data_IF_579531634764
#
_entry.id   IF_579531634764
#
_cell.length_a   1.000
_cell.length_b   1.000
_cell.length_c   1.000
_cell.angle_alpha   90.00
_cell.angle_beta   90.00
_cell.angle_gamma   90.00
#
_symmetry.space_group_name_H-M   'P 1'
#
loop_
_entity.id
_entity.type
_entity.pdbx_description
1 polymer ?
#
# COMPACT_ATOMS: atom_id res chain seq x y z
N UNK A 1 5.85 -22.47 31.43
CA UNK A 1 5.22 -21.60 30.20
C UNK A 1 6.32 -21.45 29.41
N UNK A 2 6.16 -21.61 28.36
CA UNK A 2 6.99 -20.92 26.75
C UNK A 2 6.41 -19.48 26.99
N UNK A 3 7.36 -18.45 27.44
CA UNK A 3 6.89 -16.99 27.01
C UNK A 3 6.47 -16.43 25.73
N UNK A 4 4.95 -16.12 25.82
CA UNK A 4 4.96 -15.74 24.05
C UNK A 4 5.43 -14.22 23.66
N UNK A 5 6.02 -14.92 22.33
CA UNK A 5 6.85 -13.64 21.47
C UNK A 5 5.86 -12.31 21.26
N UNK A 6 6.58 -11.42 21.53
CA UNK A 6 6.13 -10.22 21.43
C UNK A 6 6.30 -9.30 20.39
N UNK A 7 5.10 -8.71 19.86
CA UNK A 7 5.24 -7.69 18.23
C UNK A 7 5.07 -6.40 18.51
N UNK A 8 5.43 -5.36 18.40
CA UNK A 8 5.19 -3.94 18.44
C UNK A 8 4.82 -3.50 16.81
N UNK A 9 3.57 -3.38 16.79
CA UNK A 9 3.25 -2.52 15.71
C UNK A 9 2.66 -1.37 15.44
N UNK A 10 3.12 -0.67 14.79
CA UNK A 10 3.23 1.12 15.06
C UNK A 10 2.36 1.17 13.69
N UNK A 11 1.13 1.50 13.59
CA UNK A 11 0.26 2.40 12.38
C UNK A 11 -1.35 1.73 12.60
N UNK A 12 -2.05 2.38 12.05
CA UNK A 12 -3.61 1.45 11.83
C UNK A 12 -4.34 1.81 10.87
N UNK A 13 -2.87 1.57 9.32
CA UNK A 13 -3.48 1.82 8.13
C UNK A 13 -3.56 0.31 7.70
N UNK A 14 -3.89 -0.01 6.27
CA UNK A 14 -4.12 -1.63 5.71
C UNK A 14 -2.97 -2.26 6.35
N UNK A 15 -1.48 -1.95 6.17
CA UNK A 15 -0.37 -2.97 5.89
C UNK A 15 -0.26 -3.01 7.83
N UNK A 16 -0.56 -2.38 8.79
CA UNK A 16 -0.34 -2.59 10.12
C UNK A 16 -1.54 -3.58 10.65
N UNK A 17 -2.86 -2.83 10.02
CA UNK A 17 -3.71 -4.33 10.52
C UNK A 17 -3.93 -5.52 10.04
N UNK A 18 -3.60 -5.58 8.80
CA UNK A 18 -3.06 -6.98 8.44
C UNK A 18 -1.71 -7.41 8.92
N UNK A 19 -1.03 -6.90 9.25
CA UNK A 19 0.30 -7.60 10.00
C UNK A 19 -0.10 -7.71 11.32
N UNK A 20 -1.03 -7.41 11.56
CA UNK A 20 -1.74 -7.86 13.18
C UNK A 20 -2.21 -9.11 12.95
N UNK A 21 -2.98 -9.35 12.26
CA UNK A 21 -3.62 -10.54 11.74
C UNK A 21 -2.56 -11.77 11.66
N UNK A 22 -1.52 -11.41 10.72
CA UNK A 22 -0.97 -12.30 10.40
C UNK A 22 -0.12 -12.99 11.62
N UNK A 23 0.82 -11.94 12.75
CA UNK A 23 1.12 -12.12 14.00
C UNK A 23 0.06 -12.70 14.95
N UNK A 24 -1.08 -12.54 14.82
CA UNK A 24 -1.82 -13.72 15.74
C UNK A 24 -1.76 -14.99 15.26
N UNK A 25 -1.85 -14.41 13.93
CA UNK A 25 -1.88 -16.09 13.68
C UNK A 25 -0.58 -17.20 13.66
N UNK A 26 0.12 -16.29 13.60
CA UNK A 26 1.86 -17.22 14.31
C UNK A 26 1.77 -16.76 15.78
N UNK A 27 0.98 -16.93 16.54
CA UNK A 27 0.32 -17.23 17.98
C UNK A 27 1.52 -16.06 18.80
N UNK A 28 1.45 -14.70 18.32
CA UNK A 28 2.35 -13.58 18.84
C UNK A 28 1.64 -12.87 19.79
N UNK A 29 2.19 -12.33 20.81
CA UNK A 29 1.25 -10.84 21.32
C UNK A 29 1.46 -9.72 21.37
N UNK A 30 0.39 -8.71 21.00
CA UNK A 30 0.35 -7.98 19.75
C UNK A 30 0.16 -6.98 20.63
N UNK A 31 1.22 -5.77 20.44
CA UNK A 31 0.75 -4.42 20.86
C UNK A 31 0.71 -3.54 19.34
N UNK A 32 -0.58 -2.97 19.11
CA UNK A 32 -0.31 -1.99 17.95
C UNK A 32 -0.59 -0.67 18.39
N UNK A 33 0.59 0.30 17.93
CA UNK A 33 0.34 1.87 18.25
C UNK A 33 -0.35 2.43 17.36
N UNK A 34 -1.47 2.84 17.24
CA UNK A 34 -2.18 3.76 16.81
C UNK A 34 -1.82 4.86 16.57
N UNK A 35 -1.69 5.70 15.46
CA UNK A 35 -1.71 7.27 15.59
C UNK A 35 -3.22 7.80 15.26
N UNK A 36 -3.99 8.87 15.67
CA UNK A 36 -5.19 9.34 15.43
C UNK A 36 -5.27 9.51 13.87
N UNK A 37 -4.89 8.72 13.05
CA UNK A 37 -4.87 9.03 11.52
C UNK A 37 -6.33 8.12 11.30
N UNK A 38 -7.19 9.02 10.93
CA UNK A 38 -8.50 8.52 10.34
C UNK A 38 -8.47 8.48 8.65
N UNK A 39 -8.61 7.23 7.80
CA UNK A 39 -8.75 7.09 6.97
C UNK A 39 -9.52 7.74 6.22
N UNK A 40 -9.29 8.55 5.01
CA UNK A 40 -9.71 9.81 4.12
C UNK A 40 -11.21 8.85 3.64
N UNK A 41 -11.98 9.32 4.17
CA UNK A 41 -13.49 8.90 3.78
C UNK A 41 -14.09 8.88 2.79
N UNK A 42 -12.86 9.10 1.75
CA UNK A 42 -12.55 8.86 0.21
C UNK A 42 -13.34 7.44 -0.05
N UNK A 43 -14.49 7.30 -1.11
CA UNK A 43 -15.08 6.15 -1.83
C UNK A 43 -13.83 5.74 -2.35
N UNK A 44 -12.44 5.00 -2.15
CA UNK A 44 -11.91 4.74 -2.69
C UNK A 44 -12.01 3.06 -3.30
N UNK A 45 -12.32 2.92 -4.35
CA UNK A 45 -12.64 1.98 -4.98
C UNK A 45 -11.05 1.68 -6.03
N UNK A 46 -10.79 0.64 -6.01
CA UNK A 46 -9.63 0.12 -6.21
C UNK A 46 -9.66 -1.21 -7.08
N UNK A 47 -8.87 -0.91 -8.18
CA UNK A 47 -8.45 -2.10 -9.00
C UNK A 47 -7.86 -3.56 -8.41
N UNK A 48 -8.70 -4.67 -7.74
CA UNK A 48 -8.24 -5.60 -7.38
C UNK A 48 -7.63 -6.57 -8.02
N UNK A 49 -6.46 -7.08 -8.40
CA UNK A 49 -5.39 -7.74 -8.53
C UNK A 49 -5.99 -9.69 -8.08
N UNK A 50 -6.55 -10.62 -8.87
CA UNK A 50 -6.90 -12.07 -8.23
C UNK A 50 -6.32 -12.54 -7.49
N UNK A 51 -4.88 -12.00 -7.76
CA UNK A 51 -3.80 -12.63 -6.78
C UNK A 51 -3.59 -12.01 -5.49
N UNK A 52 -4.46 -11.22 -5.22
CA UNK A 52 -5.01 -10.69 -4.09
C UNK A 52 -5.60 -11.83 -2.88
N UNK A 53 -6.61 -12.28 -3.66
CA UNK A 53 -7.61 -13.50 -3.10
C UNK A 53 -6.91 -14.38 -2.79
N UNK A 54 -5.79 -15.20 -4.16
CA UNK A 54 -5.11 -16.40 -3.26
C UNK A 54 -4.53 -16.01 -2.25
N UNK A 55 -3.93 -14.52 -2.26
CA UNK A 55 -2.72 -14.56 -0.94
C UNK A 55 -3.05 -14.46 0.28
N UNK A 56 -4.44 -13.15 0.16
CA UNK A 56 -5.41 -13.29 1.74
C UNK A 56 -5.62 -14.54 1.77
N UNK A 57 -6.01 -15.87 1.37
CA UNK A 57 -6.60 -16.99 1.52
C UNK A 57 -5.45 -18.02 2.11
N UNK A 58 -4.32 -17.67 1.20
CA UNK A 58 -2.57 -18.29 1.98
C UNK A 58 -2.12 -17.80 3.55
N UNK A 59 -2.63 -16.43 3.89
CA UNK A 59 -2.72 -16.17 4.75
C UNK A 59 -3.27 -16.56 6.20
N UNK A 60 -4.73 -15.83 5.91
CA UNK A 60 -5.67 -16.51 6.64
C UNK A 60 -7.17 -16.67 6.43
N UNK A 61 -7.97 -17.41 6.66
CA UNK A 61 -9.35 -17.81 6.03
C UNK A 61 -10.31 -16.44 6.30
N UNK A 62 -10.23 -15.63 7.00
CA UNK A 62 -10.49 -14.65 7.81
C UNK A 62 -10.65 -13.76 7.09
N UNK A 63 -9.05 -13.21 6.82
CA UNK A 63 -8.80 -12.18 5.62
C UNK A 63 -9.17 -12.63 4.64
N UNK A 64 -9.25 -13.88 4.26
CA UNK A 64 -9.59 -13.76 2.81
C UNK A 64 -11.46 -13.35 2.74
N UNK A 65 -12.10 -14.01 3.48
CA UNK A 65 -13.62 -14.05 3.56
C UNK A 65 -13.23 -12.09 4.05
N UNK A 66 -12.52 -11.07 4.18
CA UNK A 66 -12.70 -9.60 4.54
C UNK A 66 -12.85 -9.18 3.30
N UNK A 67 -11.51 -9.66 2.38
CA UNK A 67 -11.15 -8.84 1.32
C UNK A 67 -11.92 -9.51 0.40
N UNK A 68 -12.68 -10.85 0.37
CA UNK A 68 -13.94 -10.95 -0.65
C UNK A 68 -15.15 -10.22 -0.33
N UNK A 69 -15.45 -10.10 0.55
CA UNK A 69 -16.09 -9.17 1.33
C UNK A 69 -16.45 -7.67 0.82
N UNK A 70 -15.33 -7.34 0.40
CA UNK A 70 -14.78 -6.09 0.28
C UNK A 70 -15.02 -5.62 -1.66
N UNK A 71 -15.23 -6.74 -1.89
CA UNK A 71 -14.85 -6.80 -3.56
C UNK A 71 -16.77 -6.27 -3.82
N UNK A 72 -16.83 -5.43 -4.73
CA UNK A 72 -18.35 -5.01 -5.01
C UNK A 72 -18.85 -5.29 -6.16
N UNK A 73 -17.49 -4.68 -7.07
CA UNK A 73 -18.60 -5.51 -8.76
C UNK A 73 -17.50 -6.10 -9.49
N UNK A 74 -17.76 -7.13 -10.40
CA UNK A 74 -16.73 -7.54 -11.31
C UNK A 74 -17.53 -7.14 -12.86
N UNK A 75 -16.16 -6.52 -13.59
CA UNK A 75 -16.53 -6.11 -14.67
C UNK A 75 -15.73 -6.85 -15.78
N UNK A 76 -15.56 -6.53 -17.34
CA UNK A 76 -14.35 -6.40 -17.93
C UNK A 76 -13.90 -6.01 -18.36
N UNK A 77 -12.50 -5.95 -18.70
CA UNK A 77 -11.08 -4.92 -18.72
C UNK A 77 -11.19 -4.93 -20.31
N UNK A 78 -11.92 -3.63 -20.88
CA UNK A 78 -12.14 -3.03 -22.15
C UNK A 78 -10.75 -3.51 -23.06
N UNK A 79 -9.49 -3.93 -22.60
CA UNK A 79 -8.61 -3.81 -23.44
C UNK A 79 -8.07 -5.74 -23.96
N UNK A 80 -8.54 -6.30 -23.02
CA UNK A 80 -8.35 -7.80 -22.87
C UNK A 80 -9.47 -8.61 -22.80
N UNK A 81 -10.69 -7.74 -22.11
CA UNK A 81 -11.87 -8.91 -21.69
C UNK A 81 -11.64 -9.81 -20.21
N UNK A 82 -10.49 -9.47 -19.86
CA UNK A 82 -10.19 -10.15 -18.07
C UNK A 82 -10.80 -9.33 -17.50
N UNK A 83 -11.18 -10.76 -16.63
CA UNK A 83 -12.52 -9.98 -15.32
C UNK A 83 -11.45 -9.50 -14.26
N UNK A 84 -11.90 -7.60 -14.11
CA UNK A 84 -11.61 -6.98 -13.13
C UNK A 84 -12.94 -6.87 -11.98
N UNK A 85 -11.59 -7.19 -10.54
CA UNK A 85 -12.12 -6.97 -9.33
C UNK A 85 -12.17 -5.75 -9.13
N UNK A 86 -12.92 -5.39 -8.14
CA UNK A 86 -13.26 -3.97 -7.61
C UNK A 86 -13.56 -3.66 -6.48
N UNK A 87 -12.30 -3.35 -5.56
CA UNK A 87 -11.96 -3.61 -3.93
C UNK A 87 -12.60 -1.70 -3.64
N UNK A 88 -13.65 -2.06 -2.77
CA UNK A 88 -14.06 -0.96 -1.75
C UNK A 88 -12.83 -1.02 -0.47
N UNK A 89 -11.97 -0.41 -0.75
CA UNK A 89 -10.74 -0.09 -0.09
C UNK A 89 -11.28 0.85 1.46
N UNK A 90 -12.24 1.54 1.37
CA UNK A 90 -12.72 2.13 2.61
C UNK A 90 -13.44 0.67 3.35
N UNK A 91 -14.29 -0.08 2.70
CA UNK A 91 -14.79 -1.15 3.79
C UNK A 91 -13.92 -2.44 4.05
N UNK A 92 -12.72 -2.46 2.96
CA UNK A 92 -11.86 -3.51 3.45
C UNK A 92 -10.90 -3.07 4.93
N UNK A 93 -10.62 -1.40 4.66
CA UNK A 93 -9.58 -1.15 5.70
C UNK A 93 -10.34 -1.02 7.26
N UNK A 94 -11.69 -0.57 7.15
CA UNK A 94 -13.09 -1.01 8.60
C UNK A 94 -12.69 -2.01 9.23
N UNK A 95 -13.22 -3.19 8.16
CA UNK A 95 -12.99 -4.95 8.26
C UNK A 95 -11.33 -5.12 8.85
N UNK A 96 -10.62 -4.80 8.31
CA UNK A 96 -9.02 -4.97 8.60
C UNK A 96 -9.02 -4.63 9.83
N UNK A 97 -9.55 -3.24 10.34
CA UNK A 97 -9.35 -2.07 11.62
C UNK A 97 -10.30 -3.15 13.17
N UNK A 98 -11.34 -3.57 12.53
CA UNK A 98 -12.23 -4.13 13.32
C UNK A 98 -11.49 -5.38 13.69
N UNK A 99 -11.29 -6.12 12.80
CA UNK A 99 -10.28 -7.45 13.38
C UNK A 99 -9.08 -7.45 13.97
N UNK A 100 -8.31 -6.33 13.86
CA UNK A 100 -7.09 -6.13 14.09
C UNK A 100 -7.38 -5.55 16.12
N UNK A 101 -8.17 -4.81 16.01
CA UNK A 101 -8.53 -4.25 17.18
C UNK A 101 -9.19 -5.38 18.25
N UNK A 102 -9.63 -6.67 17.98
CA UNK A 102 -10.19 -7.64 18.60
C UNK A 102 -8.73 -8.47 18.87
N UNK A 103 -8.06 -8.66 18.03
CA UNK A 103 -6.77 -9.76 17.99
C UNK A 103 -5.36 -8.98 18.74
N UNK A 104 -5.11 -7.44 18.67
CA UNK A 104 -4.01 -6.64 19.74
C UNK A 104 -4.37 -5.95 20.43
N UNK A 105 -3.50 -5.83 21.88
CA UNK A 105 -3.62 -4.71 23.02
C UNK A 105 -3.12 -3.32 22.36
N UNK A 106 -3.77 -2.30 22.73
CA UNK A 106 -3.56 -0.94 22.11
C UNK A 106 -2.42 -0.72 22.91
N UNK A 107 -1.17 0.12 22.52
CA UNK A 107 -0.09 0.68 23.03
C UNK A 107 -0.36 1.45 24.04
N UNK A 108 0.15 1.71 25.35
CA UNK A 108 -0.10 2.92 26.27
C UNK A 108 0.96 3.93 26.24
N UNK A 109 1.78 3.69 25.06
CA UNK A 109 2.64 5.07 24.95
C UNK A 109 2.24 5.01 23.33
N UNK A 110 2.80 6.49 23.32
CA UNK A 110 2.94 6.83 21.50
C UNK A 110 4.39 6.13 20.74
N UNK A 111 4.04 6.05 19.56
CA UNK A 111 5.54 6.02 18.85
C UNK A 111 6.67 7.19 19.12
N UNK A 112 6.17 8.35 19.51
CA UNK A 112 7.28 9.11 20.08
C UNK A 112 7.43 9.52 20.97
N UNK A 113 7.08 8.22 21.82
CA UNK A 113 7.75 7.89 23.39
C UNK A 113 8.45 6.97 23.88
N UNK A 114 8.68 6.11 22.46
CA UNK A 114 9.46 4.72 22.36
C UNK A 114 10.72 4.84 23.14
N UNK A 115 11.10 4.28 24.31
CA UNK A 115 12.47 4.52 24.35
C UNK A 115 13.45 2.94 23.99
N UNK A 116 14.46 3.32 24.73
CA UNK A 116 15.01 1.58 24.48
C UNK A 116 14.30 0.92 25.08
N UNK A 117 14.30 0.91 26.57
CA UNK A 117 13.59 -0.19 27.42
C UNK A 117 12.27 -0.81 27.20
N UNK A 118 11.64 -0.03 26.39
CA UNK A 118 9.81 -0.37 25.50
C UNK A 118 10.57 -0.94 24.61
N UNK A 119 11.16 -0.94 23.53
CA UNK A 119 11.82 -1.02 22.44
C UNK A 119 12.37 -2.68 22.47
N UNK A 120 13.13 -2.95 23.60
CA UNK A 120 13.94 -4.14 23.87
C UNK A 120 12.81 -5.20 24.82
N UNK A 121 11.78 -4.42 24.74
CA UNK A 121 10.34 -5.74 25.77
C UNK A 121 9.88 -6.46 24.49
N UNK A 122 9.89 -5.95 23.06
CA UNK A 122 9.65 -6.46 22.21
C UNK A 122 10.88 -7.87 21.28
N UNK A 123 9.96 -8.82 20.89
CA UNK A 123 11.12 -9.56 20.15
C UNK A 123 11.16 -9.27 18.69
N UNK A 124 10.05 -8.58 18.12
CA UNK A 124 10.35 -7.63 16.82
C UNK A 124 9.45 -6.13 16.70
N UNK A 125 9.65 -5.35 16.04
CA UNK A 125 9.55 -4.27 15.55
C UNK A 125 8.73 -3.70 14.20
N UNK A 126 7.53 -3.68 13.88
CA UNK A 126 6.98 -2.95 12.63
C UNK A 126 6.78 -2.24 12.28
N UNK A 127 6.80 -1.13 11.88
CA UNK A 127 6.57 -0.13 11.03
C UNK A 127 5.83 -0.10 10.05
N UNK A 128 4.61 0.29 10.10
CA UNK A 128 3.27 0.15 9.36
C UNK A 128 2.77 1.81 9.52
N UNK A 129 3.47 2.68 9.42
CA UNK A 129 3.29 4.06 9.75
C UNK A 129 3.05 4.85 8.41
N UNK A 130 3.39 4.30 7.39
CA UNK A 130 3.50 4.89 6.13
C UNK A 130 4.59 5.79 5.41
N UNK A 131 4.42 6.22 4.58
CA UNK A 131 5.65 7.35 4.45
C UNK A 131 6.13 8.24 5.57
N UNK A 132 5.76 8.28 6.47
CA UNK A 132 6.21 9.28 7.53
C UNK A 132 7.34 8.34 8.29
N UNK A 133 7.31 7.09 8.13
CA UNK A 133 7.91 5.91 8.94
C UNK A 133 8.42 6.51 10.67
N UNK A 134 7.49 6.86 10.96
CA UNK A 134 7.89 6.97 12.51
C UNK A 134 8.30 6.87 13.66
N UNK A 135 8.48 5.09 13.20
CA UNK A 135 8.74 4.30 14.07
C UNK A 135 10.36 3.85 14.10
N UNK A 136 10.51 3.91 12.62
CA UNK A 136 12.10 4.00 12.15
C UNK A 136 12.81 5.07 12.47
N UNK A 137 12.61 6.05 12.57
CA UNK A 137 12.73 7.70 12.96
C UNK A 137 12.97 7.76 14.46
N UNK A 138 12.08 7.13 14.87
CA UNK A 138 12.32 7.36 16.48
C UNK A 138 13.14 6.00 16.73
N UNK A 139 13.69 4.81 16.61
CA UNK A 139 14.46 3.66 16.72
C UNK A 139 15.77 4.98 16.11
N UNK A 140 15.79 5.01 15.05
CA UNK A 140 17.27 5.59 14.80
C UNK A 140 17.81 6.99 15.77
N UNK A 141 16.71 7.79 16.18
CA UNK A 141 16.75 8.65 17.13
C UNK A 141 17.53 8.13 18.62
N UNK A 142 16.66 7.26 19.32
CA UNK A 142 17.07 6.72 20.08
C UNK A 142 18.55 5.65 20.22
N UNK A 143 19.02 5.60 18.67
CA UNK A 143 20.22 4.83 18.51
C UNK A 143 20.46 3.57 17.99
N UNK A 144 19.36 3.01 17.69
CA UNK A 144 19.20 1.33 17.40
C UNK A 144 19.31 1.38 16.20
N UNK A 145 19.14 2.33 15.26
CA UNK A 145 19.64 2.23 13.81
C UNK A 145 19.59 2.96 13.12
N UNK A 146 19.91 3.12 11.62
CA UNK A 146 19.92 3.89 10.85
C UNK A 146 19.05 3.71 9.35
N UNK A 147 18.31 4.46 9.69
CA UNK A 147 17.53 4.31 7.88
C UNK A 147 18.15 5.09 6.88
N UNK A 148 18.04 4.40 6.00
CA UNK A 148 18.36 4.93 4.42
C UNK A 148 17.10 5.30 3.80
N UNK A 149 17.25 6.83 3.20
CA UNK A 149 15.73 6.71 2.10
C UNK A 149 17.11 7.12 0.52
N UNK A 150 16.46 5.80 0.00
CA UNK A 150 16.81 6.44 -1.42
C UNK A 150 15.81 7.22 -2.25
N UNK A 151 16.45 8.37 -2.69
CA UNK A 151 15.67 9.34 -3.66
C UNK A 151 15.70 8.65 -4.76
N UNK A 152 16.39 7.20 -5.34
CA UNK A 152 17.15 6.95 -6.86
C UNK A 152 15.69 6.47 -7.76
N UNK A 153 15.83 8.18 -8.20
CA UNK A 153 14.67 8.16 -9.12
C UNK A 153 14.32 9.66 -9.81
N UNK A 154 14.47 10.28 -10.63
CA UNK A 154 13.74 11.25 -11.55
C UNK A 154 12.20 10.70 -11.50
N UNK A 155 11.40 10.23 -10.32
CA UNK A 155 10.24 10.62 -10.26
C UNK A 155 9.65 11.51 -9.64
N UNK A 156 9.13 12.50 -10.35
CA UNK A 156 7.64 13.50 -10.29
C UNK A 156 6.48 13.32 -9.07
N UNK A 157 6.56 14.02 -8.29
CA UNK A 157 4.88 13.69 -7.60
C UNK A 157 3.81 13.35 -8.96
N UNK A 158 2.94 12.78 -8.31
CA UNK A 158 1.33 12.36 -9.33
C UNK A 158 0.52 13.15 -8.74
N UNK A 159 -0.28 13.75 -9.68
CA UNK A 159 -1.59 14.38 -9.53
C UNK A 159 -2.54 13.19 -9.94
N UNK A 160 -3.67 13.74 -8.96
CA UNK A 160 -4.53 12.20 -9.00
C UNK A 160 -5.80 13.64 -9.45
N UNK A 161 -6.35 13.68 -10.38
CA UNK A 161 -7.84 14.55 -10.76
C UNK A 161 -9.07 13.17 -10.94
N UNK A 162 -10.36 13.96 -9.79
CA UNK A 162 -11.62 12.81 -9.34
C UNK A 162 -12.79 13.84 -10.65
N UNK A 163 -13.24 13.22 -11.32
CA UNK A 163 -14.44 13.47 -12.24
C UNK A 163 -15.52 12.89 -11.87
N UNK A 164 -16.96 13.77 -11.80
CA UNK A 164 -18.28 12.69 -11.81
C UNK A 164 -18.45 12.81 -12.73
N UNK A 165 -19.02 11.15 -13.44
CA UNK A 165 -19.78 11.42 -15.03
C UNK A 165 -20.83 10.00 -14.73
N UNK A 166 -21.97 10.24 -14.49
CA UNK A 166 -23.06 9.51 -14.69
C UNK A 166 -22.52 7.96 -15.43
N UNK A 167 -22.02 7.75 -16.58
CA UNK A 167 -21.67 6.65 -17.27
C UNK A 167 -20.28 6.36 -17.21
N UNK A 168 -19.03 6.81 -16.39
CA UNK A 168 -18.39 6.35 -16.33
C UNK A 168 -18.09 4.77 -15.18
N UNK A 169 -18.05 3.91 -15.94
CA UNK A 169 -18.65 2.61 -15.55
C UNK A 169 -16.91 1.23 -15.91
N UNK A 170 -16.38 0.79 -15.16
CA UNK A 170 -16.29 -0.33 -15.44
C UNK A 170 -14.52 -0.76 -16.38
N UNK A 171 -13.69 0.40 -16.34
CA UNK A 171 -12.65 0.19 -16.99
C UNK A 171 -11.78 0.83 -16.25
N UNK A 172 -10.24 -0.19 -17.01
CA UNK A 172 -8.72 0.67 -16.47
C UNK A 172 -8.59 0.85 -17.52
N UNK A 173 -7.35 1.88 -17.90
CA UNK A 173 -6.44 1.96 -18.91
C UNK A 173 -5.30 3.15 -18.53
N UNK A 174 -4.11 2.65 -19.19
CA UNK A 174 -3.08 3.25 -18.73
C UNK A 174 -2.15 3.39 -20.51
N UNK A 175 -1.54 4.23 -20.47
CA UNK A 175 -1.04 4.66 -21.94
C UNK A 175 0.04 6.08 -21.72
N UNK A 176 0.94 6.06 -22.62
CA UNK A 176 1.71 7.30 -22.60
C UNK A 176 0.64 8.75 -23.61
N UNK A 177 0.68 9.62 -22.85
CA UNK A 177 -0.07 10.95 -22.99
C UNK A 177 1.30 11.96 -23.45
N UNK A 178 1.48 12.34 -24.36
CA UNK A 178 2.84 13.13 -24.54
C UNK A 178 4.43 12.42 -24.06
N UNK A 179 5.06 12.93 -22.98
CA UNK A 179 5.24 12.91 -22.28
C UNK A 179 5.15 11.98 -20.85
N UNK A 180 4.13 11.96 -20.64
CA UNK A 180 3.52 11.89 -19.19
C UNK A 180 2.82 10.37 -19.38
N UNK A 181 3.05 9.45 -18.43
CA UNK A 181 2.90 8.10 -18.13
C UNK A 181 0.88 8.65 -17.64
N UNK A 182 -0.11 8.28 -17.69
CA UNK A 182 -1.22 8.19 -17.61
C UNK A 182 -2.53 7.28 -17.09
N UNK A 183 -2.62 7.24 -16.28
CA UNK A 183 -3.30 6.17 -15.08
C UNK A 183 -5.14 6.34 -15.33
N UNK A 184 -6.00 5.79 -16.39
CA UNK A 184 -7.40 6.34 -15.68
C UNK A 184 -8.38 4.80 -15.37
N UNK A 185 -9.19 5.45 -14.38
CA UNK A 185 -10.08 4.52 -13.93
C UNK A 185 -11.45 4.75 -13.60
N UNK A 186 -12.25 4.03 -14.22
CA UNK A 186 -13.81 4.65 -14.42
C UNK A 186 -14.99 3.37 -13.35
N UNK A 187 -15.37 3.71 -12.56
CA UNK A 187 -16.19 3.12 -11.77
C UNK A 187 -17.71 3.98 -10.90
N UNK A 188 -18.85 3.16 -10.81
CA UNK A 188 -19.84 4.46 -10.80
C UNK A 188 -19.69 5.41 -10.74
N UNK A 189 -19.67 6.32 -11.78
CA UNK A 189 -19.82 7.46 -11.81
C UNK A 189 -19.08 8.03 -11.53
N UNK A 190 -17.65 7.31 -10.91
CA UNK A 190 -16.28 8.41 -10.85
C UNK A 190 -15.19 8.02 -11.73
N UNK A 191 -14.88 9.11 -12.24
CA UNK A 191 -13.24 8.90 -13.18
C UNK A 191 -12.04 9.50 -12.35
N UNK A 192 -11.09 8.60 -12.69
CA UNK A 192 -9.77 9.37 -11.74
C UNK A 192 -8.79 9.03 -12.85
N UNK A 193 -8.08 10.25 -13.05
CA UNK A 193 -7.32 10.09 -14.07
C UNK A 193 -5.92 10.87 -13.03
N UNK A 194 -5.02 9.68 -13.23
CA UNK A 194 -3.81 10.11 -12.16
C UNK A 194 -2.51 9.90 -13.32
N UNK A 195 -1.61 10.86 -13.04
CA UNK A 195 -0.10 11.44 -13.79
C UNK A 195 0.96 11.61 -12.88
N UNK A 196 2.09 11.51 -13.83
CA UNK A 196 3.13 12.36 -13.51
C UNK A 196 3.58 13.43 -14.26
N UNK A 197 2.76 14.21 -15.23
CA UNK A 197 2.69 15.86 -15.79
C UNK A 197 2.10 16.20 -14.70
N UNK A 198 2.86 17.66 -14.48
CA UNK A 198 2.61 18.67 -13.91
C UNK A 198 1.40 19.49 -14.75
N UNK A 199 1.33 19.19 -15.48
CA UNK A 199 0.05 20.07 -16.45
C UNK A 199 -0.27 19.39 -17.35
N UNK A 200 -1.06 18.05 -17.20
CA UNK A 200 -1.43 17.15 -18.03
C UNK A 200 -2.34 17.95 -19.66
N UNK A 201 -2.30 18.19 -20.26
CA UNK A 201 -3.36 18.67 -21.39
C UNK A 201 -4.10 17.37 -21.50
N UNK A 202 -5.54 17.32 -20.66
CA UNK A 202 -6.64 16.89 -20.96
C UNK A 202 -7.36 16.27 -22.42
N UNK A 203 -7.01 17.39 -23.80
CA UNK A 203 -7.31 17.45 -24.74
C UNK A 203 -6.65 16.47 -25.75
N UNK A 204 -5.34 16.27 -25.18
CA UNK A 204 -4.52 14.58 -25.75
C UNK A 204 -4.80 13.31 -25.26
N UNK A 205 -5.74 13.37 -24.14
CA UNK A 205 -6.50 12.41 -23.85
C UNK A 205 -6.75 11.49 -24.98
N UNK A 206 -7.04 10.01 -25.06
CA UNK A 206 -8.00 9.58 -25.74
C UNK A 206 -9.55 10.19 -25.54
N UNK A 207 -10.51 9.61 -27.03
CA UNK A 207 -11.34 10.43 -26.83
C UNK A 207 -12.75 9.39 -26.42
N UNK A 208 -12.43 8.50 -25.89
CA UNK A 208 -13.25 7.60 -24.63
C UNK A 208 -12.75 8.38 -23.27
N UNK A 209 -12.11 8.42 -23.40
CA UNK A 209 -11.88 9.12 -22.13
C UNK A 209 -12.53 10.62 -21.48
N UNK A 210 -11.80 11.52 -23.08
CA UNK A 210 -12.60 12.88 -23.12
C UNK A 210 -14.04 13.25 -23.03
N UNK A 211 -14.79 11.74 -23.48
CA UNK A 211 -16.14 12.65 -23.03
C UNK A 211 -16.76 12.36 -21.65
N UNK A 212 -16.15 11.97 -20.63
CA UNK A 212 -16.04 11.52 -19.08
C UNK A 212 -15.91 13.06 -18.64
N UNK A 213 -14.77 13.58 -19.80
CA UNK A 213 -14.09 15.18 -18.39
C UNK A 213 -15.12 16.15 -19.02
N UNK A 214 -16.40 16.51 -18.40
CA UNK A 214 -17.69 17.37 -19.08
C UNK A 214 -17.42 18.70 -18.04
N UNK A 215 -16.65 18.76 -16.97
CA UNK A 215 -16.47 20.35 -15.95
C UNK A 215 -14.44 20.07 -15.40
N UNK A 216 -14.16 21.32 -14.32
CA UNK A 216 -13.26 20.95 -13.64
C UNK A 216 -13.00 19.14 -13.00
N UNK A 217 -12.34 18.61 -12.40
CA UNK A 217 -12.51 17.78 -11.62
C UNK A 217 -13.00 17.93 -10.08
N UNK A 218 -14.14 17.32 -9.53
CA UNK A 218 -14.31 17.35 -8.21
C UNK A 218 -13.23 17.16 -7.12
N UNK A 219 -12.87 16.45 -7.29
CA UNK A 219 -11.28 16.89 -6.50
C UNK A 219 -10.11 16.43 -7.38
N UNK A 220 -8.27 17.17 -6.35
CA UNK A 220 -7.32 17.08 -7.05
C UNK A 220 -6.55 16.76 -5.77
N UNK A 221 -5.78 15.79 -5.44
CA UNK A 221 -4.87 15.27 -4.60
C UNK A 221 -3.43 15.18 -5.24
N UNK A 222 -2.41 15.98 -4.61
CA UNK A 222 -1.11 14.90 -4.97
C UNK A 222 -0.24 13.97 -4.24
N UNK A 223 0.00 13.30 -4.87
CA UNK A 223 0.57 11.63 -4.16
C UNK A 223 2.50 12.23 -4.08
N UNK A 224 2.73 11.63 -3.03
CA UNK A 224 3.89 11.63 -2.73
C UNK A 224 4.93 10.79 -4.14
N UNK A 225 6.23 11.21 -4.49
CA UNK A 225 6.85 10.75 -5.25
C UNK A 225 7.42 9.33 -4.50
N UNK A 226 7.61 8.42 -5.50
CA UNK A 226 8.12 6.98 -5.58
C UNK A 226 9.24 7.01 -4.74
N UNK A 227 9.34 6.11 -3.67
CA UNK A 227 10.79 5.93 -3.27
C UNK A 227 10.77 4.58 -2.22
N UNK A 228 12.24 3.82 -2.26
CA UNK A 228 12.69 2.92 -1.55
C UNK A 228 13.44 3.49 -0.64
N UNK A 229 13.32 2.40 0.63
CA UNK A 229 14.08 2.83 1.83
C UNK A 229 14.33 1.33 2.30
N UNK A 230 15.60 1.70 2.68
CA UNK A 230 16.70 0.80 3.30
C UNK A 230 17.07 1.42 4.82
N UNK A 231 17.60 -0.07 5.73
CA UNK A 231 17.69 0.41 7.47
C UNK A 231 18.88 -0.70 7.38
N UNK A 232 19.20 -0.18 8.51
CA UNK A 232 20.81 -1.65 8.92
C UNK A 232 19.83 -0.52 10.79
N UNK A 233 19.88 -2.14 11.62
CA UNK A 233 19.31 -1.79 12.69
C UNK A 233 20.08 -3.08 13.34
N UNK A 234 20.56 -2.43 14.88
CA UNK A 234 21.47 -2.64 15.90
C UNK A 234 20.40 -3.23 16.93
N UNK A 235 20.48 -4.40 17.47
CA UNK A 235 19.20 -5.22 18.38
C UNK A 235 18.34 -6.11 17.42
N UNK A 236 17.09 -5.51 18.14
CA UNK A 236 15.76 -6.29 17.52
C UNK A 236 15.18 -5.99 16.50
N UNK A 237 14.99 -6.85 15.60
CA UNK A 237 14.34 -6.76 14.59
C UNK A 237 13.30 -5.73 14.30
N UNK A 238 13.92 -4.44 13.01
CA UNK A 238 12.82 -3.29 13.00
C UNK A 238 12.47 -3.73 11.31
N UNK A 239 11.38 -3.67 11.59
CA UNK A 239 10.69 -4.68 9.87
C UNK A 239 9.57 -3.12 9.26
N UNK A 240 10.07 -2.72 8.55
CA UNK A 240 9.09 -1.54 7.10
C UNK A 240 8.03 -2.18 6.61
N UNK A 241 6.94 -2.05 6.42
CA UNK A 241 5.84 -2.59 5.31
C UNK A 241 5.22 -1.48 5.06
N UNK A 242 4.66 -1.64 4.12
CA UNK A 242 3.82 -0.93 3.37
C UNK A 242 4.58 0.40 3.08
N UNK A 243 4.07 1.47 2.58
CA UNK A 243 4.57 2.58 2.23
C UNK A 243 5.71 3.08 3.25
N UNK A 244 6.20 2.57 4.46
CA UNK A 244 7.12 2.94 4.90
C UNK A 244 8.44 1.96 4.41
N UNK A 245 8.17 1.02 3.96
CA UNK A 245 9.21 0.18 3.51
C UNK A 245 9.45 0.50 1.50
N UNK A 246 8.28 0.76 0.70
CA UNK A 246 8.72 0.85 -0.56
C UNK A 246 7.18 1.76 -1.07
N UNK A 247 7.57 3.23 -1.55
CA UNK A 247 6.27 3.63 -1.91
C UNK A 247 6.18 3.41 -3.39
N UNK A 248 5.52 3.12 -4.14
CA UNK A 248 5.09 2.81 -5.59
C UNK A 248 4.32 4.02 -6.26
N UNK A 249 4.63 4.01 -7.27
CA UNK A 249 4.16 5.25 -8.44
C UNK A 249 2.24 4.52 -8.32
N UNK A 250 1.61 5.37 -7.93
CA UNK A 250 0.29 5.66 -7.92
C UNK A 250 -0.56 4.31 -9.38
N UNK A 251 0.27 4.85 -10.25
CA UNK A 251 -0.08 4.39 -11.69
C UNK A 251 0.05 2.82 -11.86
N UNK A 252 0.78 2.14 -10.95
CA UNK A 252 1.12 0.95 -10.98
C UNK A 252 -0.14 -0.04 -10.13
N UNK A 253 -0.76 0.68 -9.65
CA UNK A 253 -1.80 0.07 -9.05
C UNK A 253 -0.88 -1.10 -7.87
N UNK A 254 0.14 -1.20 -8.01
CA UNK A 254 0.76 -2.41 -7.10
C UNK A 254 0.93 -1.60 -5.59
N UNK A 255 0.83 -0.61 -4.90
CA UNK A 255 1.05 -0.27 -3.87
C UNK A 255 -0.02 -1.14 -2.71
N UNK A 256 -1.25 -1.07 -3.00
CA UNK A 256 -2.03 -2.35 -2.02
C UNK A 256 -1.87 -3.81 -2.12
N UNK A 257 -1.64 -4.21 -3.23
CA UNK A 257 -0.90 -5.77 -4.17
C UNK A 257 0.36 -5.80 -2.69
N UNK A 258 1.21 -4.53 -3.02
CA UNK A 258 2.72 -5.24 -2.52
C UNK A 258 2.38 -5.37 -0.71
N UNK A 259 1.33 -5.10 -0.07
CA UNK A 259 1.45 -5.34 1.30
C UNK A 259 0.43 -6.71 1.54
N UNK A 260 -0.35 -7.10 0.62
CA UNK A 260 -0.19 -8.80 0.36
C UNK A 260 0.91 -9.10 0.47
N UNK A 261 1.57 -9.08 -0.55
CA UNK A 261 2.44 -10.10 -1.09
C UNK A 261 3.93 -9.78 0.29
N UNK A 262 3.89 -8.27 1.07
CA UNK A 262 5.13 -8.78 1.98
C UNK A 262 4.25 -9.59 3.02
N UNK A 263 2.98 -9.37 3.70
CA UNK A 263 2.63 -10.43 4.15
C UNK A 263 2.47 -11.75 3.92
N UNK A 264 2.59 -12.19 2.97
CA UNK A 264 3.17 -13.75 2.43
C UNK A 264 4.39 -13.55 2.60
N UNK A 265 5.32 -13.28 2.54
CA UNK A 265 6.85 -13.68 2.39
C UNK A 265 6.79 -13.34 4.13
N UNK A 266 6.44 -12.72 4.61
CA UNK A 266 6.46 -12.39 6.16
C UNK A 266 5.70 -13.62 6.91
N UNK A 267 4.97 -14.33 6.51
CA UNK A 267 3.95 -15.46 6.53
C UNK A 267 4.99 -16.71 6.76
N UNK A 268 5.93 -16.88 6.27
CA UNK A 268 7.08 -17.71 5.82
C UNK A 268 8.31 -18.12 6.06
N UNK A 269 8.04 -16.77 7.52
CA UNK A 269 9.93 -16.87 7.67
C UNK A 269 9.53 -16.23 9.17
N UNK A 270 10.82 -16.66 9.29
CA UNK A 270 11.62 -16.21 10.93
C UNK A 270 11.83 -14.62 10.99
N UNK A 271 11.48 -14.01 12.31
CA UNK A 271 11.63 -12.81 12.21
C UNK A 271 13.25 -12.26 11.92
N UNK A 272 13.91 -12.87 12.31
CA UNK A 272 15.35 -12.47 11.76
C UNK A 272 15.47 -12.48 10.06
N UNK A 273 14.97 -13.06 9.48
CA UNK A 273 15.05 -13.23 8.11
C UNK A 273 13.77 -11.89 7.10
N UNK A 274 12.63 -11.46 8.17
CA UNK A 274 11.83 -10.72 7.82
C UNK A 274 12.38 -9.44 6.93
N UNK A 275 13.28 -8.72 7.49
CA UNK A 275 13.70 -7.64 6.96
C UNK A 275 14.60 -7.65 5.80
N UNK A 276 15.74 -8.63 5.56
CA UNK A 276 16.62 -8.50 4.70
C UNK A 276 15.75 -9.71 3.59
N UNK A 277 14.58 -10.21 3.42
CA UNK A 277 13.70 -10.70 2.62
C UNK A 277 12.59 -9.70 2.27
N UNK A 278 12.28 -8.38 3.08
CA UNK A 278 11.45 -7.71 2.37
C UNK A 278 12.45 -6.19 1.54
N UNK A 279 13.32 -6.12 2.01
CA UNK A 279 14.54 -5.35 1.68
C UNK A 279 14.86 -5.90 0.24
N UNK A 280 15.15 -7.61 -0.33
CA UNK A 280 15.11 -7.95 -1.44
C UNK A 280 13.65 -7.66 -2.32
N UNK A 281 12.71 -7.97 -1.55
CA UNK A 281 11.82 -7.76 -2.14
C UNK A 281 11.35 -6.79 -3.04
N UNK A 282 11.37 -5.59 -2.19
CA UNK A 282 11.86 -4.15 -2.33
C UNK A 282 12.71 -3.65 -3.20
N UNK A 283 13.26 -4.10 -3.15
CA UNK A 283 14.50 -3.66 -4.39
C UNK A 283 14.10 -4.65 -5.75
N UNK A 284 13.55 -5.84 -6.19
CA UNK A 284 13.35 -5.87 -6.87
C UNK A 284 12.20 -5.52 -7.93
N UNK A 285 10.77 -5.12 -7.07
CA UNK A 285 9.56 -4.82 -6.97
C UNK A 285 10.44 -3.20 -7.62
N UNK A 286 11.31 -2.49 -7.08
CA UNK A 286 11.36 -1.38 -7.42
C UNK A 286 12.16 -0.95 -9.26
N UNK A 287 13.23 -1.84 -9.16
CA UNK A 287 13.92 -2.14 -9.98
C UNK A 287 13.46 -2.53 -11.71
N UNK A 288 12.17 -3.69 -11.19
CA UNK A 288 11.26 -3.93 -12.46
C UNK A 288 10.31 -2.36 -12.63
N UNK A 289 9.75 -1.81 -11.29
CA UNK A 289 8.95 -0.53 -11.88
C UNK A 289 10.13 0.95 -12.49
N UNK A 290 10.86 0.87 -11.82
CA UNK A 290 11.84 1.80 -12.57
C UNK A 290 12.58 1.68 -13.89
N UNK A 291 12.85 -0.02 -14.48
CA UNK A 291 13.23 -0.15 -15.77
C UNK A 291 11.58 0.12 -16.52
N UNK A 292 10.58 -0.20 -15.98
CA UNK A 292 9.32 -0.03 -16.62
C UNK A 292 8.96 1.13 -16.88
N UNK A 293 9.38 2.06 -16.36
CA UNK A 293 9.47 3.83 -16.01
C UNK A 293 10.42 4.23 -17.32
N UNK A 294 11.43 3.63 -17.29
CA UNK A 294 12.56 4.36 -17.48
C UNK A 294 12.81 4.14 -19.21
N UNK A 295 12.04 2.69 -19.38
CA UNK A 295 12.08 2.44 -20.81
C UNK A 295 11.03 3.13 -21.67
N UNK A 296 10.09 4.09 -21.25
CA UNK A 296 9.30 4.52 -21.56
C UNK A 296 8.54 3.81 -23.09
N UNK A 297 8.73 2.24 -22.77
CA UNK A 297 7.78 2.06 -23.72
C UNK A 297 6.50 1.17 -23.73
N UNK A 298 6.12 0.72 -24.45
CA UNK A 298 4.18 0.66 -24.39
C UNK A 298 4.13 -0.62 -23.72
N UNK A 299 3.41 -0.11 -22.21
CA UNK A 299 3.06 -1.14 -21.32
C UNK A 299 2.22 -1.87 -22.57
N UNK A 300 2.22 -2.76 -22.37
CA UNK A 300 1.19 -3.80 -22.66
C UNK A 300 1.09 -4.37 -21.39
N UNK A 301 0.42 -3.65 -20.23
CA UNK A 301 0.33 -4.59 -18.94
C UNK A 301 -0.50 -6.37 -19.39
N UNK A 302 -0.24 -6.94 -19.42
CA UNK A 302 -1.06 -8.07 -19.19
C UNK A 302 -0.86 -8.27 -17.72
N UNK A 303 -2.35 -7.50 -17.06
CA UNK A 303 -2.95 -7.08 -16.21
C UNK A 303 -3.82 -8.03 -15.79
#
# INVERSE_FOLDING_TARGET
MISKKKVLIAGGGPAGNLFCILFSRLGWEITQARSDWTPPQRKHVHYLKKRILDISKNIDERLFELVLGSVENNYENLQDGSPIFWLNQSKLVKSLEYLACEISSPATFSVDDLTIEIADSFDIMIDATGSRMKLARQCEKIGTGQLIVDDTGNFNQYTTNIFSHKNAHGWVWIDKVGDAIVYGEAIDGILKITTDAIDLNLDKLPTFIRKFINSKPIETYRCAAPKIRRSNWEGNPLVRVGDALIQLPAQTGFGFTSIFEQGLICSLLTPDKMEDALNDFADKLWMGTVTQFAMKQHFNFNL
#
